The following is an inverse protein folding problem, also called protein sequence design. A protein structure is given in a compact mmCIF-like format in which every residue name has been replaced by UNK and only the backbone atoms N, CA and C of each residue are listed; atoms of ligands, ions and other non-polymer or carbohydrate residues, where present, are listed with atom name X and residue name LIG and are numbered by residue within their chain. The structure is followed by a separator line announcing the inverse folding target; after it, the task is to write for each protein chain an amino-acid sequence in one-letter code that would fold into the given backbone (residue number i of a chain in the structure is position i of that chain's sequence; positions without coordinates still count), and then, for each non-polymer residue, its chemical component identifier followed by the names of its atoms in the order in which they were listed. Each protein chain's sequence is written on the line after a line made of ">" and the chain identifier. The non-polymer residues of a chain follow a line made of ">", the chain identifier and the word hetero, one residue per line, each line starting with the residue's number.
data_IF_457319379402
#
_entry.id   IF_457319379402
#
_cell.length_a   1.000
_cell.length_b   1.000
_cell.length_c   1.000
_cell.angle_alpha   90.00
_cell.angle_beta   90.00
_cell.angle_gamma   90.00
#
_symmetry.space_group_name_H-M   'P 1'
#
loop_
_entity.id
_entity.type
_entity.pdbx_description
1 polymer ?
#
# COMPACT_ATOMS: atom_id res chain seq x y z
N UNK A 1 8.89 -23.45 -20.77
CA UNK A 1 9.48 -22.05 -19.70
C UNK A 1 8.58 -20.71 -20.24
N UNK A 2 7.70 -21.01 -20.32
CA UNK A 2 6.14 -20.06 -20.70
C UNK A 2 6.85 -18.71 -20.93
N UNK A 3 6.65 -18.29 -21.41
CA UNK A 3 6.59 -16.17 -21.75
C UNK A 3 6.04 -15.75 -20.45
N UNK A 4 6.95 -15.78 -19.52
CA UNK A 4 6.50 -15.87 -17.84
C UNK A 4 7.15 -14.02 -18.56
N UNK A 5 6.64 -13.62 -18.74
CA UNK A 5 6.22 -12.46 -18.97
C UNK A 5 7.56 -11.51 -18.96
N UNK A 6 7.64 -11.03 -19.76
CA UNK A 6 8.70 -9.71 -20.03
C UNK A 6 7.66 -8.44 -18.94
N UNK A 7 6.28 -9.11 -19.80
CA UNK A 7 5.21 -7.91 -18.57
C UNK A 7 5.61 -8.30 -17.07
N UNK A 8 5.76 -9.70 -16.20
CA UNK A 8 5.81 -9.64 -14.65
C UNK A 8 6.59 -9.63 -14.24
N UNK A 9 7.87 -9.72 -15.07
CA UNK A 9 9.40 -9.55 -14.57
C UNK A 9 10.11 -8.51 -14.76
N UNK A 10 9.99 -7.58 -16.17
CA UNK A 10 10.34 -5.96 -16.52
C UNK A 10 9.12 -5.35 -16.21
N UNK A 11 8.36 -5.29 -17.13
CA UNK A 11 7.13 -4.03 -16.67
C UNK A 11 6.89 -3.92 -15.71
N UNK A 12 6.80 -4.87 -14.96
CA UNK A 12 5.77 -4.47 -13.65
C UNK A 12 6.69 -4.26 -12.59
N UNK A 13 8.10 -4.79 -12.29
CA UNK A 13 9.11 -4.04 -11.59
C UNK A 13 9.54 -2.59 -12.13
N UNK A 14 9.23 -2.14 -13.32
CA UNK A 14 9.50 -1.01 -13.85
C UNK A 14 8.86 0.17 -13.12
N UNK A 15 8.02 -0.40 -13.58
CA UNK A 15 6.39 0.55 -13.72
C UNK A 15 6.56 1.21 -11.95
N UNK A 16 6.99 0.23 -11.33
CA UNK A 16 6.34 0.50 -9.31
C UNK A 16 7.97 1.15 -9.10
N UNK A 17 8.87 0.69 -9.92
CA UNK A 17 9.97 1.39 -9.55
C UNK A 17 10.39 3.05 -9.99
N UNK A 18 9.64 3.40 -11.20
CA UNK A 18 9.28 4.77 -11.58
C UNK A 18 8.18 5.49 -10.90
N UNK A 19 6.52 4.32 -10.14
CA UNK A 19 5.86 4.54 -9.17
C UNK A 19 6.27 5.69 -8.16
N UNK A 20 7.76 4.72 -7.45
CA UNK A 20 8.27 4.83 -5.89
C UNK A 20 9.70 6.02 -6.42
N UNK A 21 9.85 6.26 -7.47
CA UNK A 21 10.54 7.45 -8.01
C UNK A 21 10.00 8.63 -8.32
N UNK A 22 8.99 8.70 -8.62
CA UNK A 22 8.06 9.75 -8.73
C UNK A 22 7.57 10.37 -7.41
N UNK A 23 7.95 9.67 -6.17
CA UNK A 23 7.17 9.22 -5.16
C UNK A 23 8.12 10.19 -4.36
N UNK A 24 9.67 9.68 -4.86
CA UNK A 24 10.71 10.39 -3.92
C UNK A 24 11.20 11.92 -4.32
N UNK A 25 10.66 12.34 -5.72
CA UNK A 25 10.68 13.51 -6.22
C UNK A 25 9.92 14.48 -5.33
N UNK A 26 8.92 13.80 -4.94
CA UNK A 26 7.85 14.81 -4.13
C UNK A 26 9.12 15.15 -2.28
N UNK A 27 9.17 13.92 -2.33
CA UNK A 27 9.66 13.92 -0.64
C UNK A 27 10.77 14.58 -0.44
N UNK A 28 11.09 15.42 1.33
CA UNK A 28 12.28 16.06 1.21
C UNK A 28 12.69 15.32 2.15
N UNK A 29 13.88 16.11 3.09
CA UNK A 29 14.17 15.57 4.29
C UNK A 29 13.83 16.32 5.51
N UNK A 30 12.67 17.23 5.77
CA UNK A 30 12.54 18.14 6.04
C UNK A 30 11.08 17.27 6.77
N UNK A 31 10.22 16.51 5.18
CA UNK A 31 8.88 15.60 5.54
C UNK A 31 9.54 14.95 7.17
N UNK A 32 10.86 13.89 7.47
CA UNK A 32 10.95 13.17 8.33
C UNK A 32 10.93 13.72 9.49
N UNK A 33 10.73 15.21 9.75
CA UNK A 33 10.24 15.99 11.13
C UNK A 33 9.84 15.64 11.47
N UNK A 34 8.39 14.79 10.95
CA UNK A 34 7.30 14.57 12.15
C UNK A 34 7.32 13.92 13.10
N UNK A 35 8.09 12.81 12.88
CA UNK A 35 8.84 11.77 13.77
C UNK A 35 9.00 12.48 15.37
N UNK A 36 9.34 13.45 14.99
CA UNK A 36 9.81 14.19 16.51
C UNK A 36 9.06 15.23 16.80
N UNK A 37 8.45 16.10 15.69
CA UNK A 37 7.78 17.13 16.08
C UNK A 37 6.12 17.03 16.67
N UNK A 38 5.65 15.65 16.40
CA UNK A 38 4.87 15.20 16.49
C UNK A 38 4.93 13.36 16.52
N UNK A 39 5.43 12.84 17.48
CA UNK A 39 5.81 11.91 17.63
C UNK A 39 4.73 10.93 18.24
N UNK A 40 3.70 11.47 19.03
CA UNK A 40 2.28 10.98 19.55
C UNK A 40 1.63 10.53 18.18
N UNK A 41 1.43 11.24 17.65
CA UNK A 41 0.21 11.03 16.25
C UNK A 41 1.16 9.80 15.20
N UNK A 42 2.77 10.70 14.82
CA UNK A 42 3.13 9.63 14.30
C UNK A 42 3.29 8.06 14.55
N UNK A 43 3.28 8.03 15.84
CA UNK A 43 3.36 6.42 16.26
C UNK A 43 2.53 5.86 16.32
N UNK A 44 1.19 6.55 16.23
CA UNK A 44 -0.31 6.11 16.45
C UNK A 44 -0.28 5.33 14.71
N UNK A 45 0.07 6.36 13.69
CA UNK A 45 -0.30 6.13 12.75
C UNK A 45 0.80 4.95 12.04
N UNK A 46 1.82 4.71 12.57
CA UNK A 46 3.24 3.96 11.98
C UNK A 46 2.80 2.67 13.16
N UNK A 47 1.72 2.83 14.30
CA UNK A 47 1.54 1.11 14.73
C UNK A 47 -0.19 1.21 13.91
N UNK A 48 -1.06 1.78 13.79
CA UNK A 48 -2.19 1.72 12.93
C UNK A 48 -1.39 0.69 11.24
N UNK A 49 -0.64 1.02 10.49
CA UNK A 49 -0.43 0.39 9.46
C UNK A 49 0.34 -0.69 9.79
N UNK A 50 1.59 -0.77 10.94
CA UNK A 50 2.81 -1.84 10.49
C UNK A 50 1.96 -2.86 11.61
N UNK A 51 1.21 -2.65 12.55
CA UNK A 51 0.71 -3.81 13.43
C UNK A 51 -0.60 -4.18 13.48
N UNK A 52 -1.74 -2.67 13.39
CA UNK A 52 -2.92 -3.05 13.20
C UNK A 52 -3.64 -3.45 12.00
N UNK A 53 -3.21 -3.45 11.27
CA UNK A 53 -3.78 -3.49 9.87
C UNK A 53 -3.49 -4.78 9.54
N UNK A 54 -1.67 -5.42 9.26
CA UNK A 54 -1.49 -6.77 9.46
C UNK A 54 -2.34 -7.46 10.39
N UNK A 55 -2.14 -7.47 11.68
CA UNK A 55 -3.51 -8.27 12.38
C UNK A 55 -4.92 -8.26 12.15
N UNK A 56 -5.70 -6.83 11.80
CA UNK A 56 -6.93 -6.64 10.98
C UNK A 56 -6.96 -7.85 10.06
N UNK A 57 -5.87 -7.75 8.80
CA UNK A 57 -5.65 -8.91 7.43
C UNK A 57 -5.56 -10.61 8.36
N UNK A 58 -5.21 -10.52 9.19
CA UNK A 58 -4.81 -12.25 9.62
C UNK A 58 -6.29 -12.27 10.27
N UNK A 59 -7.06 -11.68 11.12
CA UNK A 59 -7.99 -12.05 11.70
C UNK A 59 -9.18 -12.20 10.62
N UNK A 60 -9.12 -11.68 9.50
CA UNK A 60 -10.21 -11.59 8.00
C UNK A 60 -9.81 -12.54 7.51
N UNK A 61 -8.59 -12.93 7.41
CA UNK A 61 -8.01 -14.18 5.99
C UNK A 61 -7.89 -15.49 7.39
N UNK A 62 -8.08 -15.40 8.64
CA UNK A 62 -8.47 -16.76 9.42
C UNK A 62 -10.33 -16.93 9.30
N UNK A 63 -10.69 -16.09 9.45
CA UNK A 63 -12.46 -16.52 9.37
C UNK A 63 -13.10 -16.35 8.23
N UNK A 64 -12.64 -15.50 7.11
CA UNK A 64 -13.33 -15.73 6.25
C UNK A 64 -13.00 -16.97 5.09
N UNK A 65 -14.01 -17.32 4.22
CA UNK A 65 -13.73 -18.82 3.76
C UNK A 65 -13.42 -17.93 2.14
N UNK A 66 -11.89 -18.44 2.40
CA UNK A 66 -11.27 -18.31 1.22
C UNK A 66 -10.10 -18.99 0.53
N UNK A 67 -9.47 -19.45 -0.51
CA UNK A 67 -8.43 -20.15 -0.95
C UNK A 67 -7.18 -19.61 0.09
N UNK A 68 -6.33 -20.96 0.38
CA UNK A 68 -5.07 -20.28 1.20
C UNK A 68 -4.21 -19.37 0.12
N UNK A 69 -4.14 -19.75 -0.78
CA UNK A 69 -3.38 -18.56 -1.59
C UNK A 69 -3.75 -17.36 -2.04
N UNK A 70 -5.55 -16.71 -1.62
CA UNK A 70 -6.16 -15.49 -1.60
C UNK A 70 -5.57 -15.06 -0.29
N UNK A 71 -5.80 -15.90 1.01
CA UNK A 71 -5.01 -15.57 2.62
C UNK A 71 -3.91 -14.90 2.48
N UNK A 72 -2.88 -15.32 1.82
CA UNK A 72 -1.71 -15.15 1.79
C UNK A 72 -1.85 -14.02 1.03
N UNK A 73 -2.36 -13.71 0.20
CA UNK A 73 -2.65 -12.36 -0.75
C UNK A 73 -3.23 -11.33 0.09
N UNK A 74 -4.26 -11.35 0.84
CA UNK A 74 -4.61 -10.71 1.95
C UNK A 74 -3.48 -10.32 3.21
N UNK A 75 -2.59 -11.10 3.58
CA UNK A 75 -1.51 -10.66 4.24
C UNK A 75 0.04 -10.11 3.61
N UNK A 76 0.18 -10.02 2.34
CA UNK A 76 1.07 -9.32 1.39
C UNK A 76 0.50 -8.02 1.31
N UNK A 77 -1.10 -8.06 0.90
CA UNK A 77 -1.61 -6.67 0.90
C UNK A 77 -1.37 -5.69 2.48
N UNK A 78 -1.79 -6.54 3.44
CA UNK A 78 -1.87 -5.90 4.80
C UNK A 78 -0.38 -5.59 5.55
N UNK A 79 0.63 -6.35 4.82
CA UNK A 79 2.46 -5.62 4.85
C UNK A 79 2.81 -4.31 3.93
N UNK A 80 1.79 -4.22 3.01
CA UNK A 80 2.53 -3.32 2.27
C UNK A 80 2.54 -1.40 2.57
N UNK A 81 3.21 -0.91 2.47
CA UNK A 81 2.83 0.52 3.15
C UNK A 81 2.40 1.22 2.64
N UNK A 82 1.49 2.51 2.79
CA UNK A 82 0.54 3.07 1.98
C UNK A 82 1.20 3.42 0.33
N UNK A 83 0.38 4.11 -0.17
CA UNK A 83 0.60 4.55 -2.05
C UNK A 83 0.53 5.82 -1.48
N UNK A 84 1.50 6.53 -2.76
CA UNK A 84 1.66 7.28 -2.82
C UNK A 84 0.57 8.96 -3.32
N UNK A 85 -0.62 8.39 -3.08
CA UNK A 85 -1.81 9.01 -3.61
C UNK A 85 -2.53 9.50 -1.78
N UNK A 86 -2.40 8.69 -0.92
CA UNK A 86 -2.79 8.80 0.41
C UNK A 86 -2.37 10.28 0.43
N UNK A 87 -1.08 10.53 0.46
CA UNK A 87 -0.84 12.34 0.25
C UNK A 87 -1.57 13.23 -0.21
N UNK A 88 -1.64 12.90 -1.36
CA UNK A 88 -2.93 14.06 -2.16
C UNK A 88 -4.56 13.90 -1.55
N UNK A 89 -5.02 12.47 -0.90
CA UNK A 89 -5.99 12.82 -1.07
C UNK A 89 -6.11 13.28 1.09
N UNK A 90 -5.15 12.96 1.36
CA UNK A 90 -4.92 13.89 2.99
C UNK A 90 -4.99 15.23 2.79
N UNK A 91 -4.27 15.58 1.53
CA UNK A 91 -4.66 17.06 1.16
C UNK A 91 -5.91 17.85 0.98
N UNK A 92 -6.36 17.63 0.58
CA UNK A 92 -8.19 17.18 -0.25
C UNK A 92 -9.05 17.36 0.83
N UNK A 93 -9.01 16.16 1.29
CA UNK A 93 -9.60 16.11 3.15
C UNK A 93 -9.05 17.13 3.99
N UNK A 94 -8.05 18.35 3.85
CA UNK A 94 -7.44 19.17 4.99
C UNK A 94 -7.06 17.91 6.22
N UNK A 95 -6.43 16.88 5.70
CA UNK A 95 -6.01 16.27 7.04
C UNK A 95 -3.93 16.95 7.10
N UNK A 96 -3.26 16.55 8.15
CA UNK A 96 -2.33 16.71 8.59
C UNK A 96 -1.52 16.01 7.48
N UNK A 97 -0.99 16.45 6.00
CA UNK A 97 -0.29 16.24 4.96
C UNK A 97 1.17 15.62 5.52
N UNK A 98 1.59 16.61 6.26
CA UNK A 98 3.26 16.41 6.76
C UNK A 98 3.49 15.02 7.83
N UNK A 99 2.45 14.56 8.47
CA UNK A 99 2.24 13.59 9.36
C UNK A 99 2.22 12.36 7.92
N UNK A 100 0.62 12.46 7.23
CA UNK A 100 0.74 11.15 5.69
C UNK A 100 2.15 10.99 5.25
N UNK A 101 3.04 12.25 5.29
CA UNK A 101 4.31 12.49 3.97
C UNK A 101 4.92 11.31 5.06
N UNK A 102 5.43 11.60 6.12
CA UNK A 102 6.21 11.37 7.34
C UNK A 102 6.10 9.81 7.35
N UNK A 103 4.49 8.92 7.23
CA UNK A 103 4.04 7.87 7.57
C UNK A 103 4.55 7.21 6.19
N UNK A 104 4.52 7.51 5.27
CA UNK A 104 4.51 7.07 4.12
C UNK A 104 5.81 6.71 3.54
N UNK A 105 6.89 7.85 3.91
CA UNK A 105 7.75 7.61 3.90
C UNK A 105 8.80 6.56 4.87
N UNK A 106 8.61 6.61 6.17
CA UNK A 106 9.07 5.69 7.39
C UNK A 106 8.58 4.39 7.30
N UNK A 107 7.24 4.11 6.65
CA UNK A 107 6.69 2.77 7.11
C UNK A 107 7.55 2.54 5.72
N UNK A 108 7.70 2.90 4.34
CA UNK A 108 8.19 1.95 3.43
C UNK A 108 9.71 1.87 3.27
N UNK A 109 10.06 2.28 4.30
CA UNK A 109 11.46 1.91 4.80
C UNK A 109 11.45 0.49 5.58
N UNK A 110 10.45 0.74 6.29
CA UNK A 110 9.90 -0.39 7.56
C UNK A 110 9.99 -1.60 7.19
N UNK A 111 8.94 -1.44 5.87
CA UNK A 111 8.34 -2.52 5.28
C UNK A 111 8.89 -3.40 4.31
N UNK A 112 10.30 -3.03 4.08
CA UNK A 112 11.66 -3.82 3.34
C UNK A 112 11.57 -5.24 4.92
N UNK A 113 11.48 -4.78 5.83
CA UNK A 113 11.74 -5.66 6.59
C UNK A 113 10.57 -6.59 7.27
N UNK A 114 9.58 -5.77 7.58
CA UNK A 114 8.78 -6.50 8.11
C UNK A 114 7.65 -7.07 7.46
N UNK A 115 7.39 -6.56 5.57
CA UNK A 115 7.01 -7.89 5.16
C UNK A 115 7.25 -9.23 4.28
N UNK A 116 8.60 -9.40 4.25
CA UNK A 116 8.89 -10.53 3.99
C UNK A 116 8.69 -11.57 5.12
N UNK A 117 8.86 -10.82 6.14
CA UNK A 117 8.88 -11.56 7.57
C UNK A 117 7.54 -12.38 7.78
N UNK A 118 5.94 -11.16 7.31
CA UNK A 118 4.76 -11.23 7.85
C UNK A 118 4.72 -11.95 6.78
N UNK A 119 4.52 -12.20 5.47
CA UNK A 119 4.56 -13.05 4.35
C UNK A 119 5.04 -14.52 3.97
N UNK A 120 6.24 -14.13 4.76
CA UNK A 120 6.83 -15.98 5.43
C UNK A 120 5.78 -16.71 6.30
N UNK A 121 5.88 -16.11 7.36
CA UNK A 121 4.52 -16.87 8.51
C UNK A 121 2.85 -17.43 8.17
N UNK A 122 3.03 -16.24 7.05
CA UNK A 122 1.62 -15.94 6.55
C UNK A 122 1.54 -17.30 5.60
N UNK A 123 2.88 -17.27 4.78
CA UNK A 123 2.68 -18.76 4.18
C UNK A 123 2.50 -19.97 4.77
N UNK A 124 3.30 -20.19 6.11
CA UNK A 124 3.42 -21.32 6.57
C UNK A 124 2.35 -21.44 7.58
N UNK A 125 1.47 -20.45 7.48
CA UNK A 125 0.38 -21.06 8.72
C UNK A 125 -0.84 -21.30 7.78
N UNK A 126 -1.09 -20.70 6.41
CA UNK A 126 -2.59 -20.46 5.49
C UNK A 126 -1.90 -21.74 4.46
N UNK A 127 -0.75 -22.40 4.24
CA UNK A 127 -0.51 -23.11 3.54
C UNK A 127 0.01 -24.75 3.44
N UNK A 128 -0.52 -25.59 2.89
CA UNK A 128 0.07 -27.16 2.95
C UNK A 128 1.36 -27.26 2.44
N UNK A 129 1.93 -28.01 3.21
CA UNK A 129 3.78 -27.96 2.90
C UNK A 129 3.75 -28.34 1.34
N UNK A 130 2.85 -28.93 0.68
CA UNK A 130 3.20 -29.58 -0.59
C UNK A 130 2.59 -28.61 -2.03
N UNK A 131 2.16 -27.02 -1.25
CA UNK A 131 1.36 -26.16 -2.15
C UNK A 131 2.12 -24.42 -1.76
N UNK A 132 3.08 -24.63 -0.73
CA UNK A 132 3.84 -23.69 -0.21
C UNK A 132 4.99 -23.02 -1.08
N UNK A 133 4.70 -21.64 -2.10
CA UNK A 133 6.03 -21.57 -2.74
C UNK A 133 7.29 -21.09 -1.79
N UNK A 134 8.63 -21.39 -2.93
CA UNK A 134 9.44 -21.33 -1.91
C UNK A 134 10.17 -19.93 -1.81
N UNK A 135 9.68 -19.54 -0.73
CA UNK A 135 9.95 -17.84 -0.06
C UNK A 135 11.44 -17.93 0.93
N UNK A 136 12.26 -17.28 -0.15
CA UNK A 136 13.90 -16.59 0.32
C UNK A 136 13.20 -15.34 0.80
N UNK A 137 13.41 -15.20 2.22
CA UNK A 137 13.36 -13.91 3.01
C UNK A 137 13.78 -12.66 2.16
N UNK A 138 15.42 -13.10 2.08
CA UNK A 138 16.37 -12.26 2.07
C UNK A 138 16.18 -11.72 0.65
N UNK A 139 15.73 -12.71 -0.99
CA UNK A 139 15.22 -12.45 -1.57
C UNK A 139 14.31 -12.13 -1.76
N UNK A 140 13.15 -11.96 -1.15
CA UNK A 140 11.80 -10.70 -0.96
C UNK A 140 12.27 -9.36 -0.27
N UNK A 141 13.78 -9.54 0.75
CA UNK A 141 13.63 -8.29 1.51
C UNK A 141 14.43 -7.31 0.01
N UNK A 142 15.49 -8.26 -0.72
CA UNK A 142 16.34 -7.35 -1.67
C UNK A 142 15.13 -6.87 -3.12
N UNK A 143 14.37 -7.86 -3.19
CA UNK A 143 13.88 -7.40 -4.31
C UNK A 143 12.70 -6.46 -3.97
N UNK A 144 11.95 -6.37 -2.69
CA UNK A 144 11.53 -4.62 -2.36
C UNK A 144 12.11 -4.07 -2.08
N UNK A 145 13.38 -4.11 -1.81
CA UNK A 145 14.28 -2.98 -1.47
C UNK A 145 14.83 -2.16 -2.87
N UNK A 146 15.08 -3.50 -3.91
CA UNK A 146 15.66 -2.34 -5.12
C UNK A 146 13.88 -1.79 -5.57
N UNK A 147 12.86 -2.48 -6.05
CA UNK A 147 12.00 -1.42 -6.46
C UNK A 147 11.21 -0.36 -5.68
N UNK A 148 11.14 -0.21 -4.20
CA UNK A 148 10.60 0.68 -3.55
C UNK A 148 11.91 1.67 -3.31
N UNK A 149 13.25 1.41 -1.99
CA UNK A 149 13.48 2.41 -1.34
C UNK A 149 14.20 3.04 -2.42
N UNK A 150 15.13 2.22 -3.23
CA UNK A 150 16.33 2.97 -4.10
C UNK A 150 15.61 3.59 -5.15
N UNK A 151 14.63 3.67 -5.81
CA UNK A 151 14.27 4.68 -6.75
C UNK A 151 13.82 5.74 -5.43
N UNK A 152 13.18 5.41 -4.61
CA UNK A 152 12.51 6.83 -3.77
C UNK A 152 13.86 7.71 -3.12
N UNK A 153 15.06 6.99 -2.98
CA UNK A 153 16.08 7.63 -2.43
C UNK A 153 16.99 8.43 -3.96
N UNK A 154 16.79 7.48 -4.86
CA UNK A 154 17.04 8.53 -6.69
C UNK A 154 16.36 9.83 -6.62
N UNK A 155 14.80 9.83 -6.46
CA UNK A 155 14.01 10.75 -6.78
C UNK A 155 14.31 11.91 -5.47
N UNK A 156 14.66 11.39 -4.12
CA UNK A 156 14.77 12.80 -3.48
C UNK A 156 16.53 13.19 -4.09
N UNK A 157 17.28 12.12 -4.10
CA UNK A 157 18.42 12.96 -4.38
C UNK A 157 18.53 13.72 -5.99
N UNK A 158 17.70 13.47 -6.48
CA UNK A 158 17.24 14.24 -7.85
C UNK A 158 16.52 16.18 -6.94
N UNK A 159 15.66 16.09 -6.06
CA UNK A 159 14.88 16.59 -5.42
C UNK A 159 15.96 17.37 -4.99
N UNK A 160 16.90 16.83 -3.94
CA UNK A 160 18.07 17.76 -3.25
C UNK A 160 18.94 18.37 -3.69
N UNK A 161 19.23 17.74 -4.82
CA UNK A 161 20.60 18.54 -6.13
C UNK A 161 20.36 19.41 -7.43
N UNK A 162 18.55 19.03 -7.43
CA UNK A 162 18.16 19.66 -8.77
C UNK A 162 16.40 19.82 -8.14
N UNK A 163 16.63 20.70 -7.59
CA UNK A 163 14.84 20.90 -6.69
C UNK A 163 14.27 21.90 -7.75
N UNK A 164 14.36 22.59 -9.05
CA UNK A 164 13.59 23.32 -10.03
C UNK A 164 13.25 22.01 -11.01
N UNK A 165 14.96 21.26 -11.81
CA UNK A 165 14.19 20.11 -12.63
C UNK A 165 13.44 19.33 -11.78
N UNK A 166 13.53 18.84 -10.51
CA UNK A 166 12.26 17.65 -9.59
C UNK A 166 11.09 18.10 -9.30
N UNK A 167 10.96 19.85 -9.20
CA UNK A 167 9.63 20.04 -9.36
C UNK A 167 8.81 20.62 -10.71
N UNK A 168 9.28 20.48 -11.79
CA UNK A 168 9.17 20.24 -13.01
C UNK A 168 9.01 18.58 -13.62
N UNK A 169 9.74 18.02 -12.93
CA UNK A 169 9.55 16.09 -13.43
C UNK A 169 8.24 16.02 -12.77
N UNK A 170 8.14 16.48 -11.43
CA UNK A 170 7.25 16.28 -10.28
C UNK A 170 6.09 15.89 -10.77
N UNK A 171 5.53 17.39 -11.46
CA UNK A 171 4.09 16.98 -12.24
C UNK A 171 3.88 15.65 -13.26
N UNK A 172 5.06 15.76 -14.01
CA UNK A 172 4.83 15.01 -15.23
C UNK A 172 4.71 13.50 -14.84
N UNK A 173 5.61 13.01 -13.47
CA UNK A 173 6.14 11.60 -13.23
C UNK A 173 4.77 11.17 -12.07
N UNK A 174 4.37 11.95 -11.89
CA UNK A 174 2.67 11.74 -11.02
C UNK A 174 1.73 11.50 -11.88
N UNK A 175 1.37 12.01 -12.81
CA UNK A 175 0.45 11.76 -14.12
C UNK A 175 0.80 10.43 -14.62
N UNK A 176 2.08 9.93 -15.23
CA UNK A 176 2.95 8.80 -15.66
C UNK A 176 2.33 7.43 -14.85
N UNK A 177 2.64 8.10 -13.29
CA UNK A 177 2.75 7.15 -12.00
C UNK A 177 1.18 6.53 -12.18
N UNK A 178 -0.17 7.40 -11.90
CA UNK A 178 -0.82 7.26 -12.15
C UNK A 178 -1.77 6.32 -13.08
N UNK A 179 -1.15 6.54 -14.60
CA UNK A 179 -1.36 5.81 -15.57
C UNK A 179 -0.63 4.32 -15.62
N UNK A 180 0.42 4.30 -14.94
CA UNK A 180 0.99 3.07 -14.87
C UNK A 180 0.48 2.31 -13.97
N UNK A 181 -0.14 2.79 -12.74
CA UNK A 181 -1.09 2.06 -11.40
C UNK A 181 -2.78 1.83 -12.48
N UNK A 182 -2.65 2.60 -12.80
CA UNK A 182 -4.13 1.94 -13.72
C UNK A 182 -3.99 0.69 -14.89
N UNK A 183 -2.90 0.74 -15.66
CA UNK A 183 -2.63 -0.49 -16.11
C UNK A 183 -1.99 -1.61 -15.62
N UNK A 184 -1.27 -1.52 -14.37
CA UNK A 184 -1.15 -2.63 -13.69
C UNK A 184 -2.19 -3.09 -12.78
N UNK A 185 -3.05 -2.19 -12.16
CA UNK A 185 -4.59 -2.76 -11.95
C UNK A 185 -5.18 -3.74 -12.71
N UNK A 186 -5.15 -3.19 -13.96
CA UNK A 186 -6.08 -3.39 -15.11
C UNK A 186 -5.65 -4.74 -15.46
N UNK A 187 -3.97 -4.83 -16.01
CA UNK A 187 -3.40 -6.07 -16.19
C UNK A 187 -3.62 -7.39 -15.42
N UNK A 188 -3.86 -6.83 -13.86
CA UNK A 188 -4.04 -7.82 -13.04
C UNK A 188 -5.13 -8.32 -13.27
N UNK A 189 -6.47 -7.36 -13.10
CA UNK A 189 -7.79 -8.41 -13.31
C UNK A 189 -7.79 -8.70 -14.64
N UNK A 190 -6.63 -8.43 -15.73
CA UNK A 190 -7.25 -8.95 -16.80
C UNK A 190 -6.36 -10.15 -17.32
N UNK A 191 -5.59 -10.78 -16.40
CA UNK A 191 -4.54 -11.68 -16.09
C UNK A 191 -5.40 -12.79 -15.30
N UNK A 192 -6.53 -12.46 -14.91
CA UNK A 192 -7.47 -13.44 -13.92
C UNK A 192 -8.65 -13.27 -14.59
N UNK A 193 -9.23 -13.11 -15.56
CA UNK A 193 -10.47 -12.74 -16.29
C UNK A 193 -11.54 -14.01 -16.69
N UNK A 194 -11.01 -15.01 -16.88
CA UNK A 194 -11.44 -16.18 -16.42
C UNK A 194 -12.14 -16.64 -15.40
N UNK A 195 -10.98 -16.83 -14.34
CA UNK A 195 -11.64 -16.95 -12.70
C UNK A 195 -12.09 -15.67 -12.00
N UNK A 196 -12.39 -14.19 -12.51
CA UNK A 196 -12.78 -13.54 -12.14
C UNK A 196 -13.86 -13.29 -11.28
N UNK A 197 -14.89 -13.68 -11.25
CA UNK A 197 -16.04 -14.13 -10.75
C UNK A 197 -15.82 -14.57 -9.81
N UNK A 198 -15.32 -15.98 -9.57
CA UNK A 198 -15.08 -17.11 -8.21
C UNK A 198 -14.03 -15.86 -7.36
N UNK A 199 -13.13 -15.43 -7.95
CA UNK A 199 -12.19 -14.80 -7.05
C UNK A 199 -12.97 -13.35 -6.40
N UNK A 200 -14.00 -12.84 -7.13
CA UNK A 200 -14.62 -11.45 -6.47
C UNK A 200 -15.61 -12.20 -5.88
N UNK A 201 -16.35 -13.29 -6.01
CA UNK A 201 -17.27 -13.62 -4.92
C UNK A 201 -16.42 -14.53 -3.39
N UNK A 202 -15.08 -14.80 -3.35
CA UNK A 202 -13.96 -14.85 -2.61
C UNK A 202 -13.85 -14.13 -1.47
N UNK A 203 -13.24 -12.66 -2.52
CA UNK A 203 -12.60 -11.69 -1.62
C UNK A 203 -13.18 -10.18 -2.07
N UNK A 204 -14.22 -10.02 -3.23
CA UNK A 204 -14.60 -9.06 -2.97
C UNK A 204 -14.93 -8.31 -1.96
N UNK A 205 -16.03 -8.79 -1.34
CA UNK A 205 -16.66 -7.95 0.07
C UNK A 205 -15.54 -8.58 1.40
N UNK A 206 -14.58 -9.27 1.51
CA UNK A 206 -13.92 -9.25 2.35
C UNK A 206 -12.56 -7.96 2.53
N UNK A 207 -12.49 -7.72 0.90
CA UNK A 207 -11.39 -6.56 0.28
C UNK A 207 -11.97 -5.22 1.34
N UNK A 208 -13.27 -4.87 0.94
CA UNK A 208 -14.65 -4.06 1.70
C UNK A 208 -14.26 -3.81 2.66
N UNK A 209 -14.72 -5.16 3.36
CA UNK A 209 -14.57 -5.03 4.84
C UNK A 209 -13.62 -5.00 5.66
N UNK A 210 -12.43 -5.08 5.34
CA UNK A 210 -11.26 -4.92 5.62
C UNK A 210 -10.67 -3.73 5.46
N UNK A 211 -11.11 -3.14 4.78
CA UNK A 211 -10.92 -1.42 4.04
C UNK A 211 -11.72 -0.52 4.95
N UNK A 212 -13.30 -0.96 5.40
CA UNK A 212 -13.89 -0.17 6.19
C UNK A 212 -13.41 -0.25 7.64
N UNK A 213 -13.33 -1.82 8.05
CA UNK A 213 -12.70 -2.01 9.46
C UNK A 213 -11.52 -1.14 9.98
N UNK A 214 -10.37 -0.93 9.06
CA UNK A 214 -8.87 -0.71 9.21
C UNK A 214 -9.13 0.58 9.49
N UNK A 215 -9.71 1.69 8.35
CA UNK A 215 -10.49 2.84 8.63
C UNK A 215 -11.11 3.16 10.00
N UNK A 216 -11.92 2.46 9.97
CA UNK A 216 -12.99 2.82 11.64
C UNK A 216 -11.75 2.84 12.59
N UNK A 217 -11.00 1.96 12.39
CA UNK A 217 -10.09 1.31 13.63
C UNK A 217 -9.07 2.57 13.71
N UNK A 218 -8.68 3.18 12.65
CA UNK A 218 -7.79 4.01 12.72
C UNK A 218 -8.82 5.28 12.95
N UNK A 219 -9.58 5.44 12.97
CA UNK A 219 -10.37 6.11 13.83
C UNK A 219 -10.65 6.57 15.16
N UNK A 220 -10.83 4.85 15.56
CA UNK A 220 -11.19 4.88 16.97
C UNK A 220 -9.93 4.78 17.55
N UNK A 221 -8.41 4.28 16.88
CA UNK A 221 -7.28 4.85 17.20
C UNK A 221 -6.47 6.26 17.52
N UNK A 222 -7.14 6.98 16.74
CA UNK A 222 -6.93 8.33 16.90
C UNK A 222 -7.54 8.94 17.29
N UNK A 223 -8.68 8.93 18.14
CA UNK A 223 -9.88 9.32 18.88
C UNK A 223 -8.92 9.12 20.31
N UNK A 224 -9.04 7.48 20.61
CA UNK A 224 -9.06 7.31 21.52
C UNK A 224 -7.08 7.70 22.44
N UNK A 225 -6.10 8.04 21.35
CA UNK A 225 -4.99 8.89 21.16
C UNK A 225 -5.20 10.01 21.08
N UNK A 226 -6.27 10.78 21.82
CA UNK A 226 -6.48 12.49 21.44
C UNK A 226 -5.88 13.57 20.23
N UNK A 227 -5.56 12.49 19.66
CA UNK A 227 -5.09 13.04 17.85
C UNK A 227 -5.97 14.56 17.50
N UNK A 228 -5.35 15.67 17.32
CA UNK A 228 -6.59 16.87 16.60
C UNK A 228 -7.14 15.99 15.09
N UNK A 229 -8.06 16.73 15.11
CA UNK A 229 -8.64 16.32 13.51
C UNK A 229 -7.88 15.94 12.61
N UNK A 230 -7.21 17.15 11.81
CA UNK A 230 -6.33 16.65 10.48
C UNK A 230 -5.44 15.68 10.95
N UNK A 231 -5.22 15.31 11.98
CA UNK A 231 -4.01 14.34 12.43
C UNK A 231 -5.01 12.79 12.26
N UNK A 232 -5.73 12.57 13.04
CA UNK A 232 -6.83 11.64 12.46
C UNK A 232 -7.40 11.49 11.41
N UNK A 233 -7.48 12.39 10.19
CA UNK A 233 -8.04 12.21 8.90
C UNK A 233 -6.57 11.24 8.30
N UNK A 234 -5.27 12.21 8.23
CA UNK A 234 -4.20 12.00 7.90
C UNK A 234 -4.20 10.16 8.27
N UNK A 235 -4.03 9.85 9.55
CA UNK A 235 -3.83 8.54 10.00
C UNK A 235 -5.06 7.34 8.80
N UNK A 236 -6.31 8.32 9.16
CA UNK A 236 -7.45 7.25 8.46
C UNK A 236 -7.11 6.85 6.98
N UNK A 237 -6.62 8.02 6.26
CA UNK A 237 -6.39 7.68 5.02
C UNK A 237 -5.17 6.85 5.18
N UNK A 238 -4.28 7.18 5.62
CA UNK A 238 -2.88 6.53 5.38
C UNK A 238 -3.04 4.57 5.74
N UNK A 239 -3.85 4.49 6.74
CA UNK A 239 -4.19 3.04 7.04
C UNK A 239 -5.05 2.59 6.01
N UNK A 240 -6.32 3.14 5.44
CA UNK A 240 -7.21 2.64 3.83
C UNK A 240 -6.24 2.78 2.97
N UNK A 241 -5.46 3.36 2.47
CA UNK A 241 -4.92 3.60 1.64
C UNK A 241 -3.86 2.50 1.43
N UNK A 242 -3.38 1.37 0.50
CA UNK A 242 -1.94 0.21 0.35
C UNK A 242 -1.68 0.66 -0.90
N UNK A 243 0.16 0.37 -1.16
CA UNK A 243 0.32 0.09 -2.27
C UNK A 243 0.25 -1.19 -2.66
N UNK A 244 -0.94 -1.07 -3.56
CA UNK A 244 -1.44 -1.85 -4.34
C UNK A 244 -0.57 -2.65 -5.26
N UNK A 245 0.31 -1.57 -6.09
CA UNK A 245 1.37 -1.82 -6.71
C UNK A 245 2.28 -3.03 -6.81
N UNK A 246 3.09 -2.42 -5.28
CA UNK A 246 3.91 -3.79 -4.23
C UNK A 246 2.97 -5.08 -4.23
N UNK A 247 1.91 -4.77 -3.98
CA UNK A 247 1.41 -6.01 -3.49
C UNK A 247 1.40 -6.58 -4.64
N UNK A 248 1.34 -6.46 -5.59
CA UNK A 248 0.60 -6.89 -7.05
C UNK A 248 2.18 -7.62 -7.38
N UNK A 249 3.38 -6.76 -6.97
CA UNK A 249 4.61 -7.15 -7.43
C UNK A 249 5.00 -8.13 -6.68
N UNK A 250 4.75 -8.29 -4.81
CA UNK A 250 5.48 -9.04 -4.40
C UNK A 250 4.78 -10.49 -4.74
N UNK A 251 3.58 -10.48 -5.10
CA UNK A 251 2.84 -11.81 -5.39
C UNK A 251 2.87 -12.36 -6.58
N UNK A 252 3.10 -11.64 -7.59
CA UNK A 252 3.17 -12.36 -9.23
C UNK A 252 5.00 -12.52 -9.72
N UNK A 253 5.64 -11.42 -8.87
CA UNK A 253 7.36 -11.35 -9.36
C UNK A 253 7.74 -11.95 -8.18
N UNK A 254 7.63 -12.05 -7.17
CA UNK A 254 8.77 -12.58 -6.26
C UNK A 254 8.02 -13.64 -5.46
N UNK A 255 7.06 -13.99 -5.60
CA UNK A 255 6.43 -15.44 -5.51
C UNK A 255 5.45 -16.56 -6.65
N UNK A 256 5.58 -15.73 -7.53
CA UNK A 256 5.16 -16.19 -8.85
C UNK A 256 3.53 -16.57 -8.75
N UNK A 257 3.19 -16.12 -8.12
CA UNK A 257 1.28 -16.41 -8.07
C UNK A 257 0.36 -15.72 -8.28
N UNK A 258 -0.42 -15.96 -9.17
CA UNK A 258 -1.63 -15.10 -9.56
C UNK A 258 -2.80 -15.07 -8.99
N UNK A 259 -3.15 -16.15 -7.94
CA UNK A 259 -3.90 -15.82 -6.65
C UNK A 259 -3.66 -15.18 -5.77
N UNK A 260 -2.30 -14.87 -5.25
CA UNK A 260 -1.89 -14.10 -4.07
C UNK A 260 -1.93 -12.88 -4.74
N UNK A 261 -2.30 -12.11 -6.04
CA UNK A 261 -2.34 -11.24 -6.53
C UNK A 261 -3.54 -10.18 -6.19
N UNK A 262 -4.15 -11.29 -6.32
CA UNK A 262 -6.07 -10.65 -6.63
C UNK A 262 -6.55 -9.57 -4.93
N UNK A 263 -6.17 -10.29 -3.86
CA UNK A 263 -6.50 -9.62 -3.04
C UNK A 263 -5.97 -8.05 -3.28
N UNK A 264 -4.77 -7.43 -3.80
CA UNK A 264 -4.13 -6.94 -3.71
C UNK A 264 -4.93 -5.92 -5.02
N UNK A 265 -5.22 -6.53 -6.02
CA UNK A 265 -5.74 -5.64 -7.39
C UNK A 265 -7.37 -5.03 -6.74
N UNK A 266 -8.38 -6.13 -6.14
CA UNK A 266 -9.39 -5.70 -5.47
C UNK A 266 -9.36 -4.60 -4.62
N UNK A 267 -8.52 -4.35 -3.52
CA UNK A 267 -8.95 -3.64 -2.43
C UNK A 267 -7.91 -1.98 -3.44
N UNK A 268 -7.35 -2.10 -4.06
CA UNK A 268 -6.86 -1.30 -5.38
C UNK A 268 -8.17 -0.50 -6.01
N UNK A 269 -9.25 -0.99 -5.92
CA UNK A 269 -10.01 -0.57 -6.33
C UNK A 269 -10.73 -0.29 -5.41
N UNK A 270 -11.46 -1.39 -4.39
CA UNK A 270 -12.14 -0.38 -3.09
C UNK A 270 -11.76 0.73 -2.20
N UNK A 271 -10.22 0.69 -2.03
CA UNK A 271 -9.45 1.67 -1.66
C UNK A 271 -9.90 3.18 -1.97
N UNK A 272 -9.73 3.24 -3.44
CA UNK A 272 -10.48 4.62 -3.99
C UNK A 272 -11.45 5.23 -3.80
N UNK A 273 -12.31 3.72 -4.09
CA UNK A 273 -13.85 4.01 -3.91
C UNK A 273 -14.53 4.61 -2.14
N UNK A 274 -13.73 3.84 -1.23
CA UNK A 274 -14.26 4.33 0.07
C UNK A 274 -13.70 5.34 0.63
N UNK A 275 -12.44 6.10 0.27
CA UNK A 275 -11.28 7.10 0.47
C UNK A 275 -12.20 8.57 -0.33
N UNK A 276 -12.72 8.61 -1.24
CA UNK A 276 -13.25 9.14 -2.02
C UNK A 276 -15.01 9.25 -1.19
N UNK A 277 -15.47 8.41 -0.82
CA UNK A 277 -16.69 8.50 -0.02
C UNK A 277 -16.00 9.04 1.33
N UNK A 278 -14.90 8.58 1.92
CA UNK A 278 -14.32 9.18 2.98
C UNK A 278 -14.51 10.99 3.41
N UNK A 279 -13.59 11.31 1.82
CA UNK A 279 -13.45 12.57 1.50
C UNK A 279 -15.06 13.39 1.93
N UNK A 280 -16.40 13.29 0.70
CA UNK A 280 -17.09 13.54 0.67
C UNK A 280 -17.64 13.79 2.09
N UNK A 281 -17.45 12.85 3.12
CA UNK A 281 -18.02 13.10 4.45
C UNK A 281 -17.56 14.32 5.47
N UNK A 282 -16.10 14.23 4.93
CA UNK A 282 -15.14 15.05 5.87
C UNK A 282 -15.61 16.58 5.40
N UNK A 283 -15.72 16.80 4.18
CA UNK A 283 -15.87 18.05 3.53
C UNK A 283 -17.34 18.54 3.70
N UNK A 284 -18.15 17.69 3.98
CA UNK A 284 -19.65 17.72 3.91
C UNK A 284 -19.94 18.24 5.31
N UNK A 285 -19.06 17.89 6.34
CA UNK A 285 -19.33 18.13 8.03
C UNK A 285 -18.32 19.16 8.30
N UNK A 286 -17.76 19.57 7.26
CA UNK A 286 -17.09 20.99 7.39
C UNK A 286 -17.98 22.15 6.99
N UNK A 287 -19.11 22.14 5.75
CA UNK A 287 -19.74 23.23 5.55
C UNK A 287 -21.13 23.28 6.18
N UNK A 288 -21.04 23.01 7.10
CA UNK A 288 -22.80 22.61 7.85
C UNK A 288 -22.30 23.76 9.21
N UNK A 289 -21.14 23.69 9.44
CA UNK A 289 -20.32 24.32 10.33
C UNK A 289 -19.88 25.94 10.08
#
# INVERSE_FOLDING_TARGET
>A
MGEGNIVTQVLLPLSLAFIMFALGLALVVADFKRVVTAPRAFLVGAFGQMAMFPVAGFVLASLWPMDPALKVGVMILASCPTGATSNLLTHFAKGDTALAISLTAVVSIASVFTLPFVVGASVVHFMDAGTRPDISVAQTMIGVFLVTNVPVALGMAVRRWAPETALGMERVARHVAAVLFVFIVLGAVYSVREDIRDYFAQVGLAMLTLNVAVMALAWLLGRASGLARPQRIAVIIECGLQNGTLAIFVALTLLGSTAMMVPGGIYSLVMFATAGLFLALVLKTRAGV
#
